data_IF_857906825893
#
_entry.id   IF_857906825893
#
_cell.length_a   1.000
_cell.length_b   1.000
_cell.length_c   1.000
_cell.angle_alpha   90.00
_cell.angle_beta   90.00
_cell.angle_gamma   90.00
#
_symmetry.space_group_name_H-M   'P 1'
#
loop_
_entity.id
_entity.type
_entity.pdbx_description
1 polymer ?
#
# COMPACT_ATOMS: atom_id res chain seq x y z
N UNK A 1 -30.41 21.25 18.66
CA UNK A 1 -29.31 21.36 17.19
C UNK A 1 -28.03 20.45 17.76
N UNK A 2 -27.34 19.85 18.80
CA UNK A 2 -25.79 19.23 18.62
C UNK A 2 -26.27 17.63 18.64
N UNK A 3 -27.13 17.43 19.19
CA UNK A 3 -27.30 16.12 19.37
C UNK A 3 -27.89 15.30 18.08
N UNK A 4 -28.62 16.00 17.54
CA UNK A 4 -28.82 15.63 15.69
C UNK A 4 -27.65 15.65 14.89
N UNK A 5 -26.67 16.97 14.71
CA UNK A 5 -25.45 16.52 14.17
C UNK A 5 -24.76 15.63 14.71
N UNK A 6 -24.26 15.12 16.36
CA UNK A 6 -24.16 14.04 16.82
C UNK A 6 -24.73 12.46 16.67
N UNK A 7 -25.90 12.40 16.00
CA UNK A 7 -26.55 11.20 15.48
C UNK A 7 -26.06 10.78 13.51
N UNK A 8 -26.04 11.91 13.65
CA UNK A 8 -26.06 11.90 11.38
C UNK A 8 -24.44 11.88 11.55
N UNK A 9 -23.57 12.58 12.39
CA UNK A 9 -21.88 12.29 12.43
C UNK A 9 -21.78 10.67 13.24
N UNK A 10 -22.61 9.88 14.05
CA UNK A 10 -22.67 8.59 14.26
C UNK A 10 -22.79 7.36 13.08
N UNK A 11 -24.18 7.79 12.30
CA UNK A 11 -23.73 7.42 11.31
C UNK A 11 -23.28 7.14 10.22
N UNK A 12 -22.85 8.14 9.99
CA UNK A 12 -21.80 8.63 8.83
C UNK A 12 -20.47 7.56 8.69
N UNK A 13 -19.98 7.83 10.26
CA UNK A 13 -18.61 7.54 10.95
C UNK A 13 -19.16 5.52 10.48
N UNK A 14 -20.16 4.87 11.34
CA UNK A 14 -20.67 3.78 10.81
C UNK A 14 -20.31 3.01 9.32
N UNK A 15 -20.68 3.86 8.61
CA UNK A 15 -20.48 3.67 6.98
C UNK A 15 -19.36 4.11 6.20
N UNK A 16 -18.32 4.52 7.06
CA UNK A 16 -17.14 4.79 6.98
C UNK A 16 -16.61 3.54 7.32
N UNK A 17 -16.41 3.14 8.30
CA UNK A 17 -16.20 2.04 9.10
C UNK A 17 -16.54 0.60 8.15
N UNK A 18 -17.89 0.96 7.09
CA UNK A 18 -18.34 -0.73 6.89
C UNK A 18 -17.34 -0.43 5.26
N UNK A 19 -17.24 0.87 4.74
CA UNK A 19 -16.58 0.87 3.54
C UNK A 19 -14.89 0.53 3.70
N UNK A 20 -14.53 0.40 4.96
CA UNK A 20 -12.34 -0.04 5.07
C UNK A 20 -13.07 -1.57 5.43
N UNK A 21 -13.70 -1.80 6.66
CA UNK A 21 -14.02 -3.40 6.18
C UNK A 21 -14.69 -4.19 5.06
N UNK A 22 -15.05 -3.58 4.40
CA UNK A 22 -15.09 -3.97 2.76
C UNK A 22 -13.77 -4.22 2.24
N UNK A 23 -13.36 -3.55 1.87
CA UNK A 23 -11.54 -3.17 1.05
C UNK A 23 -11.04 -4.00 2.47
N UNK A 24 -11.06 -3.84 3.27
CA UNK A 24 -9.72 -4.84 4.27
C UNK A 24 -10.06 -6.20 3.70
N UNK A 25 -11.57 -6.73 3.56
CA UNK A 25 -11.83 -8.43 3.22
C UNK A 25 -11.53 -8.29 1.99
N UNK A 26 -11.57 -7.66 0.65
CA UNK A 26 -11.53 -7.83 -0.50
C UNK A 26 -10.11 -8.00 -0.53
N UNK A 27 -9.13 -7.09 0.25
CA UNK A 27 -7.79 -7.40 0.56
C UNK A 27 -7.09 -8.58 0.90
N UNK A 28 -8.22 -9.29 1.99
CA UNK A 28 -7.76 -10.28 2.68
C UNK A 28 -8.03 -12.09 1.55
N UNK A 29 -8.92 -11.09 0.84
CA UNK A 29 -9.67 -12.68 -0.15
C UNK A 29 -8.36 -12.80 -1.66
N UNK A 30 -8.00 -11.29 -1.71
CA UNK A 30 -7.26 -11.63 -2.79
C UNK A 30 -5.32 -11.75 -2.31
N UNK A 31 -5.19 -11.73 -1.11
CA UNK A 31 -4.17 -12.25 -0.50
C UNK A 31 -3.18 -11.30 -0.92
N UNK A 32 -3.70 -9.50 -0.71
CA UNK A 32 -2.76 -8.38 -1.05
C UNK A 32 -2.79 -7.52 -0.02
N UNK A 33 -1.94 -7.20 0.55
CA UNK A 33 -1.62 -6.52 1.58
C UNK A 33 -1.68 -4.58 1.00
N UNK A 34 -2.37 -3.97 2.24
CA UNK A 34 -2.40 -2.38 1.92
C UNK A 34 -1.45 -1.74 2.05
N UNK A 35 -0.55 -0.99 1.42
CA UNK A 35 0.24 0.35 1.76
C UNK A 35 0.82 0.42 3.19
N UNK A 36 -0.62 1.00 3.68
CA UNK A 36 -0.80 1.51 5.05
C UNK A 36 -0.34 0.29 5.98
N UNK A 37 -0.07 -0.96 5.49
CA UNK A 37 0.02 -2.23 6.77
C UNK A 37 1.72 -3.00 6.21
N UNK A 38 2.04 -2.83 5.31
CA UNK A 38 3.43 -2.90 4.62
C UNK A 38 4.89 -2.96 5.52
N UNK A 39 5.12 -3.61 5.89
CA UNK A 39 6.07 -3.55 6.50
C UNK A 39 7.65 -3.42 6.10
N UNK A 40 8.62 -2.55 6.33
CA UNK A 40 9.74 -2.46 6.20
C UNK A 40 10.49 -3.98 6.32
N UNK A 41 11.39 -4.50 5.30
CA UNK A 41 12.41 -5.44 5.29
C UNK A 41 13.56 -5.28 5.92
N UNK A 42 13.48 -5.19 7.27
CA UNK A 42 15.03 -5.19 8.29
C UNK A 42 16.16 -6.08 7.72
N UNK A 43 15.84 -7.65 7.32
CA UNK A 43 16.68 -8.48 6.97
C UNK A 43 16.31 -8.85 5.85
N UNK A 44 17.53 -9.23 5.02
CA UNK A 44 17.34 -9.71 3.34
C UNK A 44 17.08 -11.24 3.02
N UNK A 45 17.12 -11.78 4.34
CA UNK A 45 16.85 -13.03 4.26
C UNK A 45 15.56 -14.40 3.75
N UNK A 46 15.46 -15.33 3.36
CA UNK A 46 13.79 -15.81 2.74
C UNK A 46 13.52 -16.00 4.18
N UNK A 47 14.21 -16.83 5.04
CA UNK A 47 13.44 -16.13 6.46
C UNK A 47 12.66 -14.77 7.00
N UNK A 48 13.45 -14.36 6.86
CA UNK A 48 12.96 -12.73 6.91
C UNK A 48 11.87 -12.49 6.00
N UNK A 49 12.04 -12.32 5.13
CA UNK A 49 10.87 -12.37 3.88
C UNK A 49 9.59 -13.01 4.56
N UNK A 50 9.48 -15.05 5.22
CA UNK A 50 8.56 -15.23 5.33
C UNK A 50 8.30 -14.43 6.50
N UNK A 51 8.54 -14.30 7.68
CA UNK A 51 8.64 -13.24 8.78
C UNK A 51 7.17 -12.40 8.74
N UNK A 52 7.74 -11.77 7.77
CA UNK A 52 7.08 -9.97 7.09
C UNK A 52 5.80 -10.52 6.76
N UNK A 53 5.95 -11.60 5.39
CA UNK A 53 4.94 -11.44 4.84
C UNK A 53 3.82 -12.37 5.92
N UNK A 54 4.03 -13.31 6.67
CA UNK A 54 2.92 -13.79 7.53
C UNK A 54 2.88 -12.43 8.27
N UNK A 55 3.70 -11.95 8.70
CA UNK A 55 3.32 -11.08 10.07
C UNK A 55 1.83 -9.71 9.04
N UNK A 56 2.40 -9.10 7.96
CA UNK A 56 1.57 -8.46 7.29
C UNK A 56 0.18 -8.69 7.15
N UNK A 57 0.15 -10.24 6.71
CA UNK A 57 -1.17 -10.60 6.70
C UNK A 57 -1.97 -11.09 8.27
N UNK A 58 -1.33 -10.93 8.99
CA UNK A 58 -1.55 -10.87 10.31
C UNK A 58 -2.23 -9.14 10.85
N UNK A 59 -1.50 -8.36 10.55
CA UNK A 59 -2.13 -6.89 10.67
C UNK A 59 -3.36 -6.58 9.83
N UNK A 60 -3.60 -7.28 8.34
CA UNK A 60 -4.73 -7.22 7.94
C UNK A 60 -6.09 -7.85 8.48
N UNK A 61 -5.80 -9.04 9.17
CA UNK A 61 -6.85 -9.55 10.06
C UNK A 61 -7.05 -8.96 11.53
N UNK A 62 -5.91 -8.53 11.99
CA UNK A 62 -6.21 -7.32 13.01
C UNK A 62 -7.42 -5.97 12.83
N UNK A 63 -6.70 -5.66 11.53
CA UNK A 63 -7.50 -4.32 11.04
C UNK A 63 -8.65 -4.52 11.17
N UNK A 64 -9.14 -5.74 10.18
CA UNK A 64 -10.80 -6.09 10.23
C UNK A 64 -11.51 -6.43 11.74
N UNK A 65 -10.85 -6.88 12.26
CA UNK A 65 -11.30 -6.53 13.75
C UNK A 65 -11.16 -5.36 14.78
N UNK A 66 -10.44 -4.76 14.21
CA UNK A 66 -11.01 -3.07 14.55
C UNK A 66 -11.72 -2.30 13.95
N UNK A 67 -12.14 -2.75 12.57
CA UNK A 67 -13.09 -1.76 11.97
C UNK A 67 -14.37 -2.19 12.62
N UNK A 68 -14.28 -3.94 12.99
CA UNK A 68 -15.37 -4.59 13.56
C UNK A 68 -15.85 -3.81 15.24
N UNK A 69 -14.76 -4.06 16.00
CA UNK A 69 -15.22 -3.14 17.15
C UNK A 69 -15.35 -1.94 16.73
N UNK A 70 -15.06 -1.25 16.25
CA UNK A 70 -15.53 0.23 16.06
C UNK A 70 -16.68 0.55 15.36
N UNK A 71 -17.04 -0.51 14.61
CA UNK A 71 -18.69 -0.52 14.26
C UNK A 71 -19.63 -1.10 15.58
N UNK A 72 -19.45 -1.47 16.08
CA UNK A 72 -20.22 -2.23 17.48
C UNK A 72 -20.21 -1.00 18.18
N UNK A 73 -18.50 -0.13 18.14
CA UNK A 73 -18.77 0.63 19.55
C UNK A 73 -20.04 1.80 18.93
N UNK A 74 -19.56 2.16 17.36
CA UNK A 74 -20.58 3.40 17.32
C UNK A 74 -22.16 2.77 17.11
N UNK A 75 -22.87 1.88 16.64
CA UNK A 75 -23.75 1.17 16.73
C UNK A 75 -24.53 1.15 18.15
N UNK A 76 -23.55 1.28 19.36
CA UNK A 76 -24.16 0.77 20.52
C UNK A 76 -24.03 2.80 20.59
N UNK A 77 -23.36 3.50 20.77
CA UNK A 77 -23.38 4.88 21.01
C UNK A 77 -24.99 5.33 19.91
N UNK A 78 -25.10 4.71 18.71
CA UNK A 78 -25.65 5.79 17.91
C UNK A 78 -27.64 5.17 18.40
N UNK A 79 -27.26 3.66 18.98
CA UNK A 79 -28.71 3.57 20.05
C UNK A 79 -28.88 4.41 20.85
N UNK A 80 -27.35 4.63 21.67
CA UNK A 80 -28.22 5.67 22.66
C UNK A 80 -28.20 7.33 22.22
N UNK A 81 -27.77 7.79 21.01
CA UNK A 81 -27.99 9.06 20.44
C UNK A 81 -29.73 9.23 20.27
N UNK A 82 -29.97 8.26 19.61
CA UNK A 82 -31.36 7.64 18.92
C UNK A 82 -32.48 7.72 20.05
N UNK A 83 -32.10 6.93 21.28
CA UNK A 83 -32.93 7.02 22.60
C UNK A 83 -33.35 8.28 22.65
N UNK A 84 -32.32 9.09 22.96
CA UNK A 84 -32.12 10.64 23.62
C UNK A 84 -32.93 11.58 22.48
N UNK A 85 -32.55 11.41 21.09
CA UNK A 85 -33.29 12.45 20.20
C UNK A 85 -35.27 11.99 20.12
N UNK A 86 -34.74 10.38 20.29
CA UNK A 86 -36.99 10.12 20.18
C UNK A 86 -37.67 10.72 21.44
N UNK A 87 -36.79 11.04 22.90
CA UNK A 87 -37.79 11.70 24.07
C UNK A 87 -37.66 12.72 23.56
N UNK A 88 -36.58 13.26 23.07
CA UNK A 88 -36.41 15.09 22.67
C UNK A 88 -37.46 15.38 21.69
N UNK A 89 -37.52 14.91 20.61
CA UNK A 89 -38.44 14.91 19.20
C UNK A 89 -39.03 13.59 18.50
N UNK A 90 -39.74 13.20 19.37
CA UNK A 90 -40.76 12.26 18.86
C UNK A 90 -41.44 12.12 17.40
N UNK A 91 -41.56 13.28 16.84
CA UNK A 91 -42.57 13.83 15.93
C UNK A 91 -41.70 13.79 14.58
N UNK A 92 -39.97 13.87 14.74
CA UNK A 92 -39.14 14.24 13.78
C UNK A 92 -38.15 13.39 14.09
N UNK A 93 -38.30 12.20 14.28
CA UNK A 93 -37.00 11.27 14.51
C UNK A 93 -36.96 10.62 13.05
N UNK A 94 -38.27 10.13 12.63
CA UNK A 94 -38.03 9.53 10.97
C UNK A 94 -37.73 10.15 9.86
N UNK A 95 -38.29 11.70 9.84
CA UNK A 95 -37.19 12.77 8.59
C UNK A 95 -35.54 12.84 9.19
N UNK A 96 -35.30 13.05 10.56
CA UNK A 96 -34.25 13.08 11.02
C UNK A 96 -33.24 11.57 10.36
N UNK A 97 -34.04 10.51 10.47
CA UNK A 97 -33.07 9.20 10.75
C UNK A 97 -33.01 9.12 9.05
N UNK A 98 -33.85 9.35 8.34
CA UNK A 98 -33.78 9.25 6.98
C UNK A 98 -33.18 10.60 6.15
N UNK A 99 -32.96 11.58 6.96
CA UNK A 99 -31.58 12.54 6.12
C UNK A 99 -30.44 11.92 6.81
N UNK A 100 -30.56 11.61 7.92
CA UNK A 100 -28.97 10.42 8.24
C UNK A 100 -28.84 9.64 7.49
N UNK A 101 -29.37 8.64 7.37
CA UNK A 101 -29.36 7.74 5.82
C UNK A 101 -28.79 8.31 4.38
N UNK A 102 -28.95 9.27 3.66
CA UNK A 102 -28.55 9.93 3.23
C UNK A 102 -27.75 10.60 2.89
N UNK A 103 -27.49 11.01 3.91
CA UNK A 103 -25.77 11.70 4.42
C UNK A 103 -24.98 10.57 4.74
N UNK A 104 -25.00 9.56 4.77
CA UNK A 104 -24.57 8.29 5.29
C UNK A 104 -23.91 7.54 4.23
N UNK A 105 -25.35 7.28 3.31
CA UNK A 105 -25.11 6.76 1.81
C UNK A 105 -24.34 7.38 1.16
N UNK A 106 -24.25 9.19 0.97
CA UNK A 106 -23.47 9.79 0.28
C UNK A 106 -22.09 9.75 0.39
N UNK A 107 -21.87 9.28 1.54
CA UNK A 107 -20.42 9.44 2.67
C UNK A 107 -19.84 7.92 2.40
N UNK A 108 -20.69 7.04 2.35
CA UNK A 108 -20.42 5.60 1.62
C UNK A 108 -19.99 5.61 0.15
N UNK A 109 -20.36 6.03 -0.54
CA UNK A 109 -20.44 6.26 -2.23
C UNK A 109 -18.96 6.78 -2.06
N UNK A 110 -18.74 8.17 -1.65
CA UNK A 110 -17.27 8.75 -1.89
C UNK A 110 -16.23 7.82 -1.05
N UNK A 111 -16.26 6.60 -0.06
CA UNK A 111 -15.20 6.32 0.53
C UNK A 111 -15.10 5.12 -0.31
N UNK A 112 -16.06 4.36 -0.94
CA UNK A 112 -16.01 3.15 -1.62
C UNK A 112 -15.42 3.72 -3.10
N UNK A 113 -15.95 5.06 -3.71
CA UNK A 113 -15.00 5.22 -4.36
C UNK A 113 -13.09 5.63 -4.39
N UNK A 114 -12.77 6.06 -3.52
CA UNK A 114 -11.91 6.34 -3.02
C UNK A 114 -11.12 4.91 -3.00
N UNK A 115 -12.06 4.04 -1.66
CA UNK A 115 -11.25 2.31 -1.95
C UNK A 115 -11.07 1.66 -3.03
N UNK A 116 -12.45 2.08 -3.79
CA UNK A 116 -11.92 1.25 -5.74
C UNK A 116 -10.91 1.83 -6.22
N UNK A 117 -10.52 3.18 -6.10
CA UNK A 117 -9.01 3.29 -6.47
C UNK A 117 -8.23 3.12 -5.59
N UNK A 118 -7.77 3.16 -4.96
CA UNK A 118 -7.22 2.54 -3.75
C UNK A 118 -6.39 0.91 -4.85
N UNK A 119 -7.62 0.06 -4.80
CA UNK A 119 -7.48 -1.65 -4.96
C UNK A 119 -7.33 -1.63 -6.12
N UNK A 120 -7.69 -0.51 -7.24
CA UNK A 120 -7.31 -1.00 -8.73
C UNK A 120 -5.99 -0.69 -8.85
N UNK A 121 -5.11 0.13 -8.00
CA UNK A 121 -3.82 0.42 -8.03
C UNK A 121 -3.30 -0.82 -7.24
N UNK A 122 -3.51 -1.34 -6.30
CA UNK A 122 -2.95 -2.38 -5.76
C UNK A 122 -3.21 -3.52 -6.72
N UNK A 123 -4.30 -3.66 -7.78
CA UNK A 123 -4.16 -5.10 -8.64
C UNK A 123 -3.32 -4.94 -9.88
N UNK A 124 -3.13 -2.83 -10.47
CA UNK A 124 -1.78 -2.98 -11.05
C UNK A 124 -0.21 -3.21 -10.95
N UNK A 125 -0.15 -2.96 -9.78
CA UNK A 125 1.13 -3.48 -9.57
C UNK A 125 1.86 -4.85 -9.52
N UNK A 126 2.40 -4.94 -10.46
CA UNK A 126 2.78 -6.32 -10.96
C UNK A 126 3.81 -6.68 -9.74
N UNK A 127 3.75 -7.96 -9.05
CA UNK A 127 4.78 -8.90 -8.45
C UNK A 127 5.79 -7.81 -8.77
N UNK A 128 6.86 -7.80 -7.71
CA UNK A 128 8.20 -7.51 -8.46
C UNK A 128 8.82 -8.94 -8.43
N UNK A 129 8.25 -9.33 -9.66
CA UNK A 129 8.83 -10.85 -10.32
C UNK A 129 10.23 -10.02 -10.39
N UNK A 130 11.20 -10.77 -10.29
CA UNK A 130 12.82 -10.68 -10.39
C UNK A 130 12.77 -10.01 -11.73
N UNK A 131 13.00 -9.09 -12.03
CA UNK A 131 13.67 -8.25 -13.39
C UNK A 131 14.32 -9.64 -14.23
N UNK A 132 13.81 -10.60 -14.87
CA UNK A 132 14.91 -11.01 -15.60
C UNK A 132 15.19 -9.45 -16.50
N UNK A 133 16.51 -9.26 -16.10
CA UNK A 133 16.94 -7.86 -17.18
C UNK A 133 17.18 -8.55 -18.19
N UNK A 134 16.37 -8.71 -19.31
CA UNK A 134 16.23 -9.12 -20.81
C UNK A 134 15.91 -7.66 -20.92
N UNK A 135 16.87 -7.02 -21.58
CA UNK A 135 16.81 -5.86 -23.12
C UNK A 135 17.29 -4.25 -22.21
N UNK A 136 18.32 -4.45 -21.53
CA UNK A 136 19.07 -3.29 -21.30
C UNK A 136 19.90 -2.42 -22.33
N UNK A 137 19.80 -2.49 -23.58
CA UNK A 137 20.84 -2.48 -24.71
C UNK A 137 19.74 -1.41 -25.40
N UNK A 138 19.65 -0.50 -25.41
CA UNK A 138 18.65 0.51 -26.44
C UNK A 138 19.92 0.98 -27.15
N UNK A 139 19.55 0.82 -28.62
CA UNK A 139 20.85 0.94 -29.58
C UNK A 139 20.45 2.68 -30.24
N UNK A 140 21.81 3.80 -29.78
CA UNK A 140 21.59 5.17 -29.70
C UNK A 140 21.87 5.82 -31.00
N UNK A 141 22.59 4.80 -31.74
CA UNK A 141 22.80 4.82 -33.26
C UNK A 141 21.74 4.56 -34.29
N UNK A 142 21.55 5.30 -35.46
CA UNK A 142 20.64 5.15 -36.86
C UNK A 142 20.45 3.74 -37.47
N UNK A 143 22.14 2.90 -36.90
CA UNK A 143 22.79 1.77 -37.40
C UNK A 143 22.45 0.28 -37.27
N UNK A 144 21.77 -0.36 -38.08
CA UNK A 144 21.18 -1.69 -37.19
C UNK A 144 22.48 -2.80 -36.72
N UNK A 145 22.34 -3.13 -35.91
CA UNK A 145 23.26 -4.07 -35.30
C UNK A 145 23.67 -5.40 -35.99
N UNK A 146 24.27 -6.00 -36.67
CA UNK A 146 24.14 -7.54 -37.12
C UNK A 146 24.51 -8.79 -35.60
N UNK A 147 23.96 -9.47 -35.97
CA UNK A 147 23.81 -10.69 -35.26
C UNK A 147 24.20 -11.25 -34.08
N UNK A 148 25.79 -10.95 -34.92
CA UNK A 148 27.23 -11.02 -33.49
C UNK A 148 27.51 -9.95 -32.75
N UNK A 149 27.09 -8.98 -33.25
CA UNK A 149 27.03 -7.64 -32.49
C UNK A 149 26.13 -7.76 -31.43
N UNK A 150 24.83 -7.77 -31.73
CA UNK A 150 23.93 -8.01 -30.49
C UNK A 150 24.09 -9.65 -29.64
N UNK A 151 24.94 -10.23 -29.92
CA UNK A 151 25.40 -11.57 -28.84
C UNK A 151 26.70 -11.19 -28.20
N UNK A 152 27.42 -9.97 -28.86
CA UNK A 152 28.32 -9.57 -27.91
C UNK A 152 28.05 -8.73 -26.92
N UNK A 153 26.74 -8.07 -26.79
CA UNK A 153 25.96 -6.90 -26.06
C UNK A 153 25.24 -8.05 -25.67
N UNK A 154 24.55 -8.54 -25.84
CA UNK A 154 23.98 -9.80 -24.57
C UNK A 154 24.18 -10.55 -23.91
N UNK A 155 25.63 -11.05 -24.27
CA UNK A 155 26.44 -11.88 -23.22
C UNK A 155 26.85 -10.91 -21.68
N UNK A 156 26.45 -9.28 -21.48
CA UNK A 156 26.93 -8.93 -20.23
C UNK A 156 28.02 -8.71 -19.94
N UNK A 157 29.35 -8.80 -20.73
CA UNK A 157 30.34 -8.27 -20.29
C UNK A 157 30.53 -6.53 -19.33
N UNK A 158 30.31 -6.92 -18.45
CA UNK A 158 30.92 -6.03 -17.23
C UNK A 158 31.98 -5.51 -17.97
N UNK A 159 31.39 -4.33 -18.60
CA UNK A 159 33.01 -3.27 -18.58
C UNK A 159 33.22 -2.70 -17.08
N UNK A 160 34.11 -3.76 -16.49
CA UNK A 160 34.77 -3.52 -15.45
C UNK A 160 35.83 -2.29 -15.80
N UNK A 161 35.19 -1.21 -15.32
CA UNK A 161 36.33 -0.49 -14.74
C UNK A 161 37.40 -0.49 -14.15
N UNK A 162 38.20 -1.41 -15.35
CA UNK A 162 40.11 -1.28 -14.64
C UNK A 162 40.50 -0.30 -15.00
N UNK A 163 40.42 0.45 -14.34
CA UNK A 163 41.65 1.61 -14.07
C UNK A 163 42.33 0.94 -13.27
N UNK A 164 42.99 -0.04 -13.75
CA UNK A 164 43.96 -0.96 -12.99
C UNK A 164 45.37 0.55 -12.61
N UNK A 165 45.35 0.74 -11.30
CA UNK A 165 46.16 1.34 -10.81
C UNK A 165 47.34 1.66 -11.64
N UNK A 166 47.84 2.17 -12.01
CA UNK A 166 49.44 2.67 -12.74
C UNK A 166 50.04 1.69 -11.62
N UNK A 167 51.31 1.36 -12.47
CA UNK A 167 52.17 0.42 -11.81
C UNK A 167 53.33 1.60 -11.06
N UNK A 168 53.53 0.84 -9.87
CA UNK A 168 54.38 1.51 -9.22
C UNK A 168 55.49 2.15 -9.83
N UNK A 169 55.83 3.22 -9.34
CA UNK A 169 57.00 3.69 -9.73
C UNK A 169 58.67 2.91 -9.33
N UNK A 170 59.53 2.65 -10.44
CA UNK A 170 60.53 1.46 -10.45
C UNK A 170 61.24 2.51 -8.93
N UNK A 171 62.23 1.76 -8.11
CA UNK A 171 62.96 1.64 -6.65
C UNK A 171 63.83 2.82 -7.27
N UNK A 172 63.76 3.70 -6.26
CA UNK A 172 64.99 4.91 -6.60
C UNK A 172 66.05 4.07 -6.21
N UNK A 173 67.03 3.88 -7.17
CA UNK A 173 68.31 3.53 -6.89
C UNK A 173 69.10 4.37 -5.67
N UNK A 174 69.05 3.93 -4.41
CA UNK A 174 70.20 4.77 -3.12
C UNK A 174 71.14 4.55 -4.22
N UNK A 175 72.36 5.14 -4.50
CA UNK A 175 73.28 5.32 -4.88
C UNK A 175 73.80 5.22 -3.26
N UNK A 176 74.74 4.50 -2.88
CA UNK A 176 75.36 4.03 -1.58
C UNK A 176 76.52 5.09 -1.91
N UNK A 177 76.98 6.10 -0.79
CA UNK A 177 78.15 6.77 -0.90
C UNK A 177 78.97 5.81 -0.65
N UNK A 178 80.28 6.16 -1.24
CA UNK A 178 81.57 5.53 -1.08
C UNK A 178 81.98 6.42 -0.32
#
# INVERSE_FOLDING_TARGET
MQLVKRYIRIKEGISVFKTHLDFNRTCKERKVVPESLRLKRPVSTPEGLNIITKAEHRLVNARLHECNAAIRKKELDLFFAKRQLEHRIPGLMASVDEFADSVAASTADKHRITQDKKLSCLSIRPSPQIAQDQGFVTNLSSRTLTQEQTSVLAKGHSYMWLRAPPPPPPPLQRSLPR
#
